data_IF_349336852558
#
_entry.id   IF_349336852558
#
_cell.length_a   1.000
_cell.length_b   1.000
_cell.length_c   1.000
_cell.angle_alpha   90.00
_cell.angle_beta   90.00
_cell.angle_gamma   90.00
#
_symmetry.space_group_name_H-M   'P 1'
#
loop_
_entity.id
_entity.type
_entity.pdbx_description
1 polymer ?
#
# COMPACT_ATOMS: atom_id res chain seq x y z
N UNK A 1 -21.90 9.31 -10.86
CA UNK A 1 -21.19 8.43 -10.92
C UNK A 1 -19.73 7.64 -10.26
N UNK A 2 -19.69 7.56 -9.42
CA UNK A 2 -18.23 7.55 -8.44
C UNK A 2 -17.48 6.55 -9.79
N UNK A 3 -16.25 6.92 -10.58
CA UNK A 3 -15.43 5.55 -11.22
C UNK A 3 -14.51 4.69 -10.22
N UNK A 4 -14.48 3.36 -10.66
CA UNK A 4 -13.68 2.68 -9.96
C UNK A 4 -12.48 3.15 -10.13
N UNK A 5 -11.73 3.15 -8.44
CA UNK A 5 -10.67 3.65 -8.33
C UNK A 5 -9.87 2.52 -7.50
N UNK A 6 -8.66 2.01 -7.59
CA UNK A 6 -7.85 1.20 -6.97
C UNK A 6 -7.15 1.91 -6.27
N UNK A 7 -6.82 1.83 -5.10
CA UNK A 7 -6.05 2.47 -3.44
C UNK A 7 -4.84 1.64 -4.05
N UNK A 8 -3.42 2.20 -3.77
CA UNK A 8 -2.45 1.94 -3.50
C UNK A 8 -0.81 2.53 -2.75
N UNK A 9 -0.01 2.34 -2.68
CA UNK A 9 0.92 3.12 -1.85
C UNK A 9 1.72 4.06 -2.85
N UNK A 10 1.64 4.37 -2.68
CA UNK A 10 3.22 5.50 -3.74
C UNK A 10 4.20 4.93 -3.81
N UNK A 11 4.88 4.35 -4.61
CA UNK A 11 6.03 3.72 -4.89
C UNK A 11 6.91 5.01 -5.21
N UNK A 12 6.85 5.90 -5.39
CA UNK A 12 7.65 7.17 -5.26
C UNK A 12 8.56 7.22 -4.18
N UNK A 13 7.79 6.77 -2.58
CA UNK A 13 8.03 7.11 -1.55
C UNK A 13 8.39 5.70 -1.26
N UNK A 14 9.78 5.91 -0.69
CA UNK A 14 10.54 4.36 -0.37
C UNK A 14 9.88 3.78 0.83
N UNK A 15 9.89 2.89 1.51
CA UNK A 15 9.47 2.41 2.63
C UNK A 15 10.61 1.25 3.33
N UNK A 16 11.01 1.81 4.45
CA UNK A 16 11.88 1.02 5.09
C UNK A 16 11.71 0.92 6.45
N UNK A 17 12.46 -0.17 7.01
CA UNK A 17 12.40 -0.27 8.98
C UNK A 17 13.12 0.75 9.30
N UNK A 18 13.11 2.01 10.19
CA UNK A 18 13.58 2.95 10.76
C UNK A 18 14.15 2.20 12.04
N UNK A 19 13.34 1.08 12.79
CA UNK A 19 14.02 0.42 13.90
C UNK A 19 13.39 -0.75 13.36
N UNK A 20 13.44 -1.87 14.44
CA UNK A 20 12.59 -3.05 14.55
C UNK A 20 11.36 -3.09 15.19
N UNK A 21 11.07 -1.70 15.46
CA UNK A 21 9.42 -1.49 16.23
C UNK A 21 8.69 -0.53 15.07
N UNK A 22 9.75 0.31 13.89
CA UNK A 22 9.07 1.59 13.59
C UNK A 22 9.02 0.93 11.78
N UNK A 23 7.87 0.98 11.33
CA UNK A 23 8.02 0.85 9.69
C UNK A 23 7.76 2.74 9.49
N UNK A 24 8.45 3.35 8.16
CA UNK A 24 8.91 4.50 7.75
C UNK A 24 8.66 4.26 6.18
N UNK A 25 7.96 5.31 5.82
CA UNK A 25 7.83 5.76 4.59
C UNK A 25 8.33 7.46 4.31
N UNK A 26 9.12 7.55 3.34
CA UNK A 26 9.88 8.52 3.06
C UNK A 26 11.37 8.51 3.52
N UNK A 27 12.58 9.23 2.73
CA UNK A 27 13.61 8.86 2.95
C UNK A 27 14.55 10.20 3.70
N UNK A 28 14.26 11.15 3.02
CA UNK A 28 14.92 12.12 3.90
C UNK A 28 14.18 12.89 4.81
N UNK A 29 12.46 12.83 4.48
CA UNK A 29 11.09 13.23 5.26
C UNK A 29 10.14 12.06 6.01
N UNK A 30 10.26 12.10 6.72
CA UNK A 30 9.22 10.94 7.30
C UNK A 30 7.84 10.94 7.10
N UNK A 31 6.91 10.90 6.00
CA UNK A 31 6.03 11.21 5.67
C UNK A 31 4.98 10.05 6.54
N UNK A 32 5.61 9.13 6.79
CA UNK A 32 4.23 8.20 7.78
C UNK A 32 5.10 7.31 8.23
N UNK A 33 5.04 7.26 10.07
CA UNK A 33 5.66 6.35 10.94
C UNK A 33 4.65 5.31 11.54
N UNK A 34 4.63 4.15 10.94
CA UNK A 34 3.85 3.07 11.46
C UNK A 34 4.51 2.32 13.00
N UNK A 35 4.20 2.75 14.24
CA UNK A 35 4.80 2.04 15.54
C UNK A 35 4.27 0.79 15.69
N UNK A 36 5.38 -0.57 15.91
CA UNK A 36 4.60 -1.56 16.25
C UNK A 36 4.30 -2.62 15.17
N UNK A 37 4.48 -2.30 14.24
CA UNK A 37 3.61 -2.91 12.89
C UNK A 37 3.41 -4.26 12.91
N UNK A 38 2.44 -4.46 13.31
CA UNK A 38 1.26 -5.91 13.40
C UNK A 38 1.80 -7.50 12.26
N UNK A 39 1.97 -7.83 12.66
CA UNK A 39 1.74 -9.03 11.56
C UNK A 39 0.83 -8.61 10.51
N UNK A 40 -0.47 -8.56 10.89
CA UNK A 40 -1.96 -8.09 9.94
C UNK A 40 -1.52 -6.97 9.31
N UNK A 41 -0.89 -6.09 10.05
CA UNK A 41 -0.60 -4.52 9.51
C UNK A 41 -0.02 -4.53 8.48
N UNK A 42 1.41 -5.42 8.29
CA UNK A 42 2.36 -5.84 7.38
C UNK A 42 1.52 -6.19 5.74
N UNK A 43 1.15 -7.81 6.10
CA UNK A 43 -0.22 -7.99 5.05
C UNK A 43 -0.62 -7.45 4.36
N UNK A 44 -1.72 -6.26 5.17
CA UNK A 44 -2.08 -5.40 4.59
C UNK A 44 -1.73 -4.22 3.80
N UNK A 45 -0.32 -4.18 4.40
CA UNK A 45 0.07 -2.78 3.58
C UNK A 45 1.11 -3.96 2.56
N UNK A 46 1.38 -4.51 1.97
CA UNK A 46 1.96 -5.78 1.04
C UNK A 46 0.37 -5.66 0.16
N UNK A 47 -0.16 -5.76 0.56
CA UNK A 47 -2.20 -6.17 -0.39
C UNK A 47 -2.18 -4.74 -0.74
N UNK A 48 -1.85 -3.26 -0.64
CA UNK A 48 -2.31 -1.84 -0.51
C UNK A 48 -0.61 -1.76 -1.63
N UNK A 49 -0.07 -2.06 -1.25
CA UNK A 49 1.21 -1.69 -2.28
C UNK A 49 1.03 -2.65 -3.75
N UNK A 50 0.33 -3.78 -3.23
CA UNK A 50 -0.12 -4.22 -5.08
C UNK A 50 -1.31 -3.41 -5.34
N UNK A 51 -1.79 -2.68 -4.75
CA UNK A 51 -3.33 -2.18 -5.40
C UNK A 51 -4.39 -2.66 -4.77
N UNK A 52 -5.87 -2.22 -4.46
CA UNK A 52 -6.59 -2.69 -3.79
C UNK A 52 -8.10 -1.40 -4.00
N UNK A 53 -9.46 -2.31 -4.69
CA UNK A 53 -10.48 -1.81 -5.30
C UNK A 53 -10.54 -1.16 -3.95
N UNK A 54 -11.43 -0.11 -4.26
CA UNK A 54 -12.38 0.34 -3.01
C UNK A 54 -13.44 -0.65 -2.36
N UNK A 55 -13.90 -1.31 -2.85
CA UNK A 55 -14.67 -2.29 -2.77
C UNK A 55 -14.50 -3.39 -1.79
N UNK A 56 -13.09 -3.86 -2.35
CA UNK A 56 -12.31 -4.85 -1.91
C UNK A 56 -11.61 -4.84 -0.53
N UNK A 57 -11.56 -3.25 -0.22
CA UNK A 57 -10.51 -3.02 0.87
C UNK A 57 -11.33 -3.33 2.14
N UNK A 58 -12.30 -3.76 2.70
CA UNK A 58 -12.86 -3.96 3.99
C UNK A 58 -12.57 -5.81 3.62
N UNK A 59 -12.58 -6.10 2.59
CA UNK A 59 -12.00 -8.10 2.72
C UNK A 59 -11.07 -8.33 3.03
N UNK A 60 -9.92 -7.64 1.95
CA UNK A 60 -8.64 -7.55 2.52
C UNK A 60 -8.02 -7.73 3.32
N UNK A 61 -8.87 -6.59 4.46
CA UNK A 61 -8.48 -6.13 5.87
C UNK A 61 -8.96 -6.80 6.71
N UNK A 62 -9.99 -7.64 6.41
CA UNK A 62 -10.41 -8.70 7.26
C UNK A 62 -9.47 -10.17 6.85
N UNK A 63 -9.02 -10.49 6.12
CA UNK A 63 -8.00 -11.39 5.50
C UNK A 63 -6.96 -11.29 6.02
N UNK A 64 -6.61 -9.96 5.98
CA UNK A 64 -5.18 -9.92 7.25
C UNK A 64 -5.14 -9.74 8.79
N UNK A 65 -6.27 -10.24 9.34
CA UNK A 65 -7.00 -9.72 10.30
C UNK A 65 -6.59 -8.52 11.54
N UNK A 66 -7.45 -7.42 10.67
CA UNK A 66 -7.65 -5.87 10.47
C UNK A 66 -8.72 -5.74 10.91
N UNK A 67 -9.23 -5.10 12.06
CA UNK A 67 -10.50 -4.86 12.58
C UNK A 67 -11.29 -3.37 11.77
N UNK A 68 -12.09 -3.20 11.41
CA UNK A 68 -13.11 -2.24 10.74
C UNK A 68 -12.33 -0.70 11.37
N UNK A 69 -11.83 -0.54 12.96
CA UNK A 69 -11.32 0.36 13.29
C UNK A 69 -10.05 0.89 13.31
N UNK A 70 -9.16 -0.07 13.04
CA UNK A 70 -7.48 0.05 13.16
C UNK A 70 -7.74 -0.22 11.35
N UNK A 71 -8.67 -0.56 10.72
CA UNK A 71 -8.17 -0.49 9.54
C UNK A 71 -8.13 1.11 9.08
N UNK A 72 -9.71 1.91 9.27
CA UNK A 72 -9.60 3.45 9.75
C UNK A 72 -8.61 3.82 9.98
N UNK A 73 -8.18 3.53 11.37
CA UNK A 73 -6.91 4.42 11.67
C UNK A 73 -5.79 4.63 10.86
N UNK A 74 -5.31 3.27 10.32
CA UNK A 74 -4.53 3.23 9.19
C UNK A 74 -4.76 3.39 7.98
N UNK A 75 -5.37 3.67 7.34
CA UNK A 75 -6.04 4.27 6.30
C UNK A 75 -6.13 5.99 6.53
N UNK A 76 -6.46 6.90 7.70
CA UNK A 76 -6.08 7.84 7.67
C UNK A 76 -4.73 8.42 8.37
N UNK A 77 -3.62 7.24 8.72
CA UNK A 77 -2.28 7.76 8.97
C UNK A 77 -1.87 7.48 7.39
N UNK A 78 -2.17 6.80 6.66
CA UNK A 78 -1.66 6.23 5.30
C UNK A 78 -1.55 7.23 4.10
N UNK A 79 -3.05 8.31 4.34
CA UNK A 79 -3.15 9.39 3.88
C UNK A 79 -2.40 9.77 2.84
N UNK A 80 -1.18 10.52 3.33
CA UNK A 80 0.06 11.66 3.08
C UNK A 80 0.60 10.36 1.58
N UNK A 81 0.61 8.82 1.38
CA UNK A 81 1.49 7.97 0.68
C UNK A 81 0.57 7.58 -0.11
N UNK A 82 -0.84 7.46 -0.23
CA UNK A 82 -1.67 6.60 -0.90
C UNK A 82 -1.98 7.04 -2.20
N UNK A 83 -2.03 6.77 -3.10
CA UNK A 83 -2.80 6.79 -4.52
C UNK A 83 -3.42 6.82 -4.55
N UNK A 84 -5.05 7.37 -5.53
CA UNK A 84 -6.06 6.84 -5.87
C UNK A 84 -5.75 6.76 -7.43
N UNK A 85 -5.55 5.38 -7.94
CA UNK A 85 -5.66 5.55 -9.22
C UNK A 85 -6.73 5.63 -10.08
N UNK A 86 -7.24 5.43 -11.25
CA UNK A 86 -8.85 4.78 -11.99
C UNK A 86 -8.06 3.51 -12.32
N UNK A 87 -9.02 2.77 -12.10
CA UNK A 87 -8.79 0.98 -12.56
C UNK A 87 -8.58 0.83 -13.74
N UNK A 88 -8.55 1.55 -14.65
CA UNK A 88 -7.75 1.67 -16.00
C UNK A 88 -6.03 1.91 -16.50
N UNK A 89 -5.94 2.85 -15.16
CA UNK A 89 -4.42 2.95 -15.34
C UNK A 89 -3.50 2.27 -14.97
N UNK A 90 -3.48 0.94 -14.99
CA UNK A 90 -3.41 -0.30 -14.28
C UNK A 90 -2.66 -0.81 -15.82
N UNK A 91 -1.89 -0.33 -17.09
CA UNK A 91 -1.55 -0.46 -17.92
C UNK A 91 -0.49 -1.89 -17.30
N UNK A 92 -0.19 -2.48 -18.22
CA UNK A 92 0.75 -3.49 -18.24
C UNK A 92 2.22 -3.06 -18.04
N UNK A 93 2.91 -3.10 -17.04
CA UNK A 93 4.55 -2.77 -16.74
C UNK A 93 4.86 -2.91 -17.72
N UNK A 94 5.66 -2.01 -18.48
CA UNK A 94 6.89 -1.86 -19.15
C UNK A 94 8.02 -2.39 -19.15
N UNK A 95 8.79 -3.58 -19.15
CA UNK A 95 10.28 -3.68 -18.57
C UNK A 95 10.18 -5.14 -17.87
N UNK A 96 9.69 -6.50 -17.99
CA UNK A 96 10.98 -7.14 -18.41
C UNK A 96 11.52 -7.28 -19.84
N UNK A 97 12.72 -6.67 -19.87
CA UNK A 97 13.79 -7.14 -21.50
C UNK A 97 13.77 -8.60 -21.37
N UNK A 98 13.13 -9.85 -22.21
CA UNK A 98 13.54 -10.88 -22.41
C UNK A 98 15.12 -10.65 -23.07
N UNK A 99 15.90 -11.45 -22.29
CA UNK A 99 17.44 -11.29 -22.68
C UNK A 99 17.30 -12.72 -22.97
N UNK A 100 17.40 -12.68 -25.06
CA UNK A 100 17.81 -13.84 -25.61
C UNK A 100 19.10 -14.23 -25.25
N UNK A 101 19.06 -15.84 -24.71
CA UNK A 101 20.13 -16.23 -24.68
C UNK A 101 20.69 -17.05 -25.89
N UNK A 102 21.68 -16.52 -26.40
CA UNK A 102 22.01 -17.15 -27.96
C UNK A 102 23.09 -18.31 -27.21
#
# INVERSE_FOLDING_TARGET
MQQPHTLTLNPAIPTCWESTHVLRFGFERAEVRIVRPTRATQRFLAALRAGVTASDLATVARDAGITSHERRALMETLEPVLLRQPLDAQGPSPGSPAVPHT
#
